data_IF_936541103504
#
_entry.id   IF_936541103504
#
_cell.length_a   1.000
_cell.length_b   1.000
_cell.length_c   1.000
_cell.angle_alpha   90.00
_cell.angle_beta   90.00
_cell.angle_gamma   90.00
#
_symmetry.space_group_name_H-M   'P 1'
#
loop_
_entity.id
_entity.type
_entity.pdbx_description
1 polymer ?
#
# COMPACT_ATOMS: atom_id res chain seq x y z
N UNK A 1 -5.04 0.17 -0.60
CA UNK A 1 -5.00 1.94 -0.69
C UNK A 1 -4.89 2.48 -0.11
N UNK A 2 -4.05 4.00 -0.17
CA UNK A 2 -3.60 5.19 0.85
C UNK A 2 -4.60 6.03 0.01
N UNK A 3 -5.47 6.99 1.10
CA UNK A 3 -5.98 8.36 0.31
C UNK A 3 -4.72 9.13 0.81
N UNK A 4 -4.36 10.22 -0.35
CA UNK A 4 -3.22 11.53 0.56
C UNK A 4 -4.40 12.18 0.85
N UNK A 5 -4.32 12.70 1.93
CA UNK A 5 -5.36 14.12 2.90
C UNK A 5 -4.04 15.39 2.88
N UNK A 6 -4.47 16.08 1.54
CA UNK A 6 -3.36 17.38 1.72
C UNK A 6 -4.16 18.16 2.34
N UNK A 7 -5.10 17.79 3.62
CA UNK A 7 -6.44 19.17 4.26
C UNK A 7 -6.94 18.30 5.55
N UNK A 8 -5.61 17.74 6.23
CA UNK A 8 -6.40 18.22 7.66
C UNK A 8 -4.99 18.15 8.84
N UNK A 9 -4.83 19.55 9.49
CA UNK A 9 -3.86 19.80 10.40
C UNK A 9 -4.20 18.22 12.05
N UNK A 10 -5.29 17.56 11.60
CA UNK A 10 -5.50 16.59 12.66
C UNK A 10 -5.91 15.19 12.42
N UNK A 11 -5.36 14.78 10.89
CA UNK A 11 -4.82 13.53 10.04
C UNK A 11 -3.28 13.42 10.16
N UNK A 12 -2.55 12.49 10.04
CA UNK A 12 -1.15 12.53 9.64
C UNK A 12 -1.20 12.60 8.26
N UNK A 13 -0.01 12.05 7.46
CA UNK A 13 0.41 12.60 5.82
C UNK A 13 -0.06 11.76 5.22
N UNK A 14 -1.22 10.57 5.47
CA UNK A 14 -2.04 10.05 4.97
C UNK A 14 -3.00 9.58 5.80
N UNK A 15 -3.96 8.86 5.40
CA UNK A 15 -5.33 8.07 5.55
C UNK A 15 -5.47 7.24 5.00
N UNK A 16 -4.74 5.61 5.84
CA UNK A 16 -5.23 4.01 5.00
C UNK A 16 -6.73 4.04 4.94
N UNK A 17 -6.83 3.15 3.92
CA UNK A 17 -8.51 3.18 3.42
C UNK A 17 -8.97 1.59 4.59
N UNK A 18 -9.85 2.28 5.52
CA UNK A 18 -10.93 1.49 6.40
C UNK A 18 -11.91 0.50 5.74
N UNK A 19 -11.66 0.12 4.91
CA UNK A 19 -12.52 -0.86 3.59
C UNK A 19 -11.82 -1.90 3.47
N UNK A 20 -12.95 -3.42 4.36
CA UNK A 20 -11.55 -4.83 4.70
C UNK A 20 -12.06 -5.40 3.18
N UNK A 21 -12.71 -4.88 2.25
CA UNK A 21 -12.92 -5.60 0.47
C UNK A 21 -11.94 -4.83 -0.11
N UNK A 22 -11.68 -4.02 -0.04
CA UNK A 22 -10.01 -3.10 -0.75
C UNK A 22 -8.79 -4.13 -0.43
N UNK A 23 -8.56 -3.91 0.68
CA UNK A 23 -7.56 -4.90 1.78
C UNK A 23 -7.97 -6.61 1.22
N UNK A 24 -8.92 -6.85 1.43
CA UNK A 24 -9.17 -8.41 0.97
C UNK A 24 -8.36 -8.62 -0.71
N UNK A 25 -9.04 -7.54 -2.19
CA UNK A 25 -8.87 -7.40 -3.57
C UNK A 25 -6.87 -7.25 -3.24
N UNK A 26 -6.48 -6.23 -2.91
CA UNK A 26 -4.56 -6.64 -2.31
C UNK A 26 -4.20 -7.56 -1.81
N UNK A 27 -5.03 -8.39 -0.87
CA UNK A 27 -4.30 -9.80 -0.34
C UNK A 27 -4.30 -11.19 -1.62
N UNK A 28 -5.31 -10.91 -1.94
CA UNK A 28 -5.42 -12.15 -2.99
C UNK A 28 -4.63 -11.67 -4.41
N UNK A 29 -4.48 -10.41 -4.78
CA UNK A 29 -3.72 -10.59 -5.81
C UNK A 29 -2.60 -10.44 -5.46
N UNK A 30 -1.87 -10.30 -4.47
CA UNK A 30 -0.45 -10.48 -3.85
C UNK A 30 -0.03 -12.04 -3.83
N UNK A 31 -1.12 -13.09 -3.38
CA UNK A 31 -1.41 -14.48 -3.16
C UNK A 31 -1.55 -15.31 -4.62
N UNK A 32 -1.27 -14.92 -5.37
CA UNK A 32 -1.69 -15.88 -6.58
C UNK A 32 -0.45 -16.29 -6.89
N UNK A 33 0.96 -16.45 -6.31
CA UNK A 33 1.82 -16.89 -6.44
C UNK A 33 2.90 -16.42 -7.95
N UNK A 34 2.47 -15.04 -8.35
CA UNK A 34 3.25 -14.29 -9.12
C UNK A 34 3.93 -12.95 -8.40
N UNK A 35 4.92 -13.06 -8.83
CA UNK A 35 5.44 -11.42 -7.96
C UNK A 35 5.17 -10.45 -8.80
N UNK A 36 4.05 -9.42 -8.08
CA UNK A 36 3.73 -8.14 -8.54
C UNK A 36 4.44 -7.69 -7.77
N UNK A 37 4.33 -6.45 -9.26
CA UNK A 37 5.53 -4.91 -9.17
C UNK A 37 4.37 -4.04 -8.39
N UNK A 38 4.62 -3.82 -7.35
CA UNK A 38 3.68 -2.95 -6.60
C UNK A 38 4.36 -1.82 -6.83
N UNK A 39 4.20 -0.29 -7.39
CA UNK A 39 4.57 0.89 -7.90
C UNK A 39 3.35 1.84 -7.09
N UNK A 40 4.12 2.68 -6.01
CA UNK A 40 3.51 3.64 -5.10
C UNK A 40 3.72 5.09 -5.55
N UNK A 41 2.19 5.12 -6.00
CA UNK A 41 2.31 6.72 -6.28
C UNK A 41 1.30 8.20 -5.47
N UNK A 42 1.93 8.76 -5.14
CA UNK A 42 1.37 10.45 -4.33
C UNK A 42 1.59 11.74 -5.32
N UNK A 43 1.24 12.36 -4.89
CA UNK A 43 1.65 13.73 -4.62
C UNK A 43 1.22 14.41 -3.82
N UNK A 44 2.80 15.46 -4.08
CA UNK A 44 3.26 16.62 -2.75
C UNK A 44 3.13 17.82 -3.61
N UNK A 45 2.57 18.82 -3.03
CA UNK A 45 2.22 20.18 -3.34
C UNK A 45 2.02 20.41 -4.99
N UNK A 46 1.30 19.30 -5.65
CA UNK A 46 0.60 19.72 -6.79
C UNK A 46 2.05 18.85 -7.78
N UNK A 47 2.89 17.99 -7.48
CA UNK A 47 3.69 17.37 -8.11
C UNK A 47 3.61 15.45 -8.05
N UNK A 48 3.12 14.83 -8.97
CA UNK A 48 3.26 13.25 -8.73
C UNK A 48 4.66 12.59 -8.45
N UNK A 49 4.56 12.40 -7.45
CA UNK A 49 6.08 11.15 -6.99
C UNK A 49 5.79 9.70 -6.64
N UNK A 50 6.46 9.27 -7.18
CA UNK A 50 6.47 7.29 -7.81
C UNK A 50 7.71 6.84 -6.89
N UNK A 51 7.25 5.75 -6.26
CA UNK A 51 8.17 4.73 -5.71
C UNK A 51 8.01 3.39 -6.87
N UNK A 52 9.09 2.79 -7.23
CA UNK A 52 8.72 1.69 -8.30
C UNK A 52 9.47 0.49 -8.17
N UNK A 53 8.91 -0.64 -8.30
CA UNK A 53 10.01 -1.66 -8.03
C UNK A 53 10.86 -2.01 -9.40
N UNK A 54 11.93 -1.41 -9.98
CA UNK A 54 13.07 -1.09 -10.42
C UNK A 54 13.11 0.29 -11.42
N UNK A 55 13.90 0.33 -12.21
CA UNK A 55 14.20 1.68 -13.09
C UNK A 55 12.86 1.97 -14.22
N UNK A 56 12.68 3.22 -14.23
CA UNK A 56 11.36 3.60 -15.34
C UNK A 56 12.47 3.61 -16.79
N UNK A 57 11.99 3.79 -17.90
CA UNK A 57 12.28 4.59 -19.05
C UNK A 57 12.98 6.14 -18.67
N UNK A 58 12.58 6.80 -18.00
CA UNK A 58 12.27 8.05 -17.89
C UNK A 58 14.03 7.90 -16.90
N UNK A 59 13.97 6.99 -16.01
CA UNK A 59 15.77 6.52 -15.27
C UNK A 59 16.60 5.91 -16.34
N UNK A 60 16.16 5.68 -17.10
CA UNK A 60 17.16 5.31 -17.95
C UNK A 60 17.28 6.19 -19.13
N UNK A 61 16.05 7.07 -20.05
CA UNK A 61 16.80 8.32 -21.15
C UNK A 61 18.00 9.05 -20.31
N UNK A 62 17.53 9.49 -18.78
CA UNK A 62 18.15 10.34 -17.84
C UNK A 62 19.74 9.91 -17.84
N UNK A 63 19.88 8.42 -17.52
CA UNK A 63 21.14 7.83 -16.99
C UNK A 63 21.92 8.10 -18.56
N UNK A 64 21.35 7.81 -19.87
CA UNK A 64 21.93 8.15 -21.01
C UNK A 64 22.44 9.13 -21.12
N UNK A 65 21.14 10.05 -21.40
CA UNK A 65 21.77 11.90 -21.50
C UNK A 65 23.09 12.19 -20.32
N UNK A 66 23.01 11.72 -19.13
CA UNK A 66 24.14 12.23 -18.21
C UNK A 66 25.17 11.57 -18.33
N UNK A 67 25.46 10.18 -18.92
CA UNK A 67 26.33 9.33 -18.43
C UNK A 67 26.68 8.70 -17.54
N UNK A 68 25.49 8.79 -16.98
CA UNK A 68 25.22 7.41 -15.54
C UNK A 68 24.69 6.49 -15.66
N UNK A 69 24.15 5.45 -14.35
CA UNK A 69 23.38 4.41 -14.46
C UNK A 69 21.91 4.50 -14.34
N UNK A 70 20.90 4.15 -14.57
CA UNK A 70 19.74 4.31 -14.30
C UNK A 70 19.58 3.97 -12.60
N UNK A 71 19.76 3.27 -11.89
CA UNK A 71 19.68 3.23 -10.23
C UNK A 71 20.01 4.24 -9.87
N UNK A 72 20.69 5.10 -9.94
CA UNK A 72 21.07 6.48 -9.85
C UNK A 72 19.85 7.50 -10.08
N UNK A 73 19.86 8.04 -11.24
CA UNK A 73 18.25 8.46 -11.90
C UNK A 73 17.12 7.96 -10.90
N UNK A 74 16.58 6.81 -11.03
CA UNK A 74 15.60 6.04 -10.01
C UNK A 74 16.01 6.69 -8.27
N UNK A 75 17.07 6.91 -7.73
CA UNK A 75 17.56 7.21 -6.15
C UNK A 75 16.89 8.63 -6.28
N UNK A 76 17.54 9.54 -7.80
CA UNK A 76 17.12 10.84 -7.23
C UNK A 76 15.47 11.15 -7.42
N UNK A 77 15.00 10.90 -8.70
CA UNK A 77 13.52 10.65 -8.86
C UNK A 77 12.93 10.38 -7.51
N UNK A 78 12.94 9.33 -6.64
CA UNK A 78 12.39 8.62 -5.90
C UNK A 78 12.69 9.93 -4.13
N UNK A 79 14.07 10.26 -4.04
CA UNK A 79 14.37 11.08 -2.92
C UNK A 79 13.03 12.30 -2.78
N UNK A 80 12.28 12.34 -3.72
CA UNK A 80 11.11 13.43 -3.73
C UNK A 80 9.93 12.63 -3.04
N UNK A 81 9.97 11.52 -2.33
CA UNK A 81 8.59 10.84 -2.33
C UNK A 81 8.83 10.57 -0.84
N UNK A 82 7.22 11.37 -0.12
CA UNK A 82 7.04 11.64 1.63
C UNK A 82 7.12 10.03 1.95
N UNK A 83 8.33 10.05 2.69
CA UNK A 83 8.21 8.30 3.38
C UNK A 83 7.19 8.85 4.39
N UNK A 84 6.62 9.22 4.99
CA UNK A 84 6.08 9.41 6.05
C UNK A 84 4.35 8.70 5.85
N UNK A 85 4.29 9.09 4.15
CA UNK A 85 3.21 8.34 4.03
C UNK A 85 2.67 6.94 4.08
N UNK A 86 4.28 6.29 3.94
CA UNK A 86 4.43 5.22 3.74
C UNK A 86 4.34 4.55 5.14
N UNK A 87 4.77 5.38 6.32
CA UNK A 87 4.90 4.62 7.34
C UNK A 87 3.48 4.68 8.17
N UNK A 88 2.77 5.94 7.75
CA UNK A 88 1.40 5.86 7.90
C UNK A 88 0.50 4.94 7.73
N UNK A 89 0.53 4.92 5.67
CA UNK A 89 0.05 3.67 5.37
C UNK A 89 0.52 2.12 5.94
N UNK A 90 1.40 1.85 6.68
CA UNK A 90 2.09 0.63 7.14
C UNK A 90 0.98 0.64 9.00
N UNK A 91 0.54 1.17 9.67
CA UNK A 91 0.33 1.09 10.55
C UNK A 91 -1.56 0.88 10.55
N UNK A 92 -1.86 0.43 9.50
CA UNK A 92 -3.25 -0.35 8.71
C UNK A 92 -3.64 -1.58 9.67
N UNK A 93 -4.41 -1.53 10.57
CA UNK A 93 -5.05 -2.70 11.71
C UNK A 93 -6.54 -3.26 10.43
N UNK A 94 -5.94 -4.54 9.70
CA UNK A 94 -7.21 -5.03 8.79
C UNK A 94 -8.28 -5.38 9.73
N UNK A 95 -8.02 -6.08 10.94
CA UNK A 95 -9.07 -6.45 11.99
C UNK A 95 -9.85 -5.04 12.24
N UNK A 96 -9.80 -4.53 12.23
CA UNK A 96 -10.42 -2.68 12.24
C UNK A 96 -11.13 -2.39 11.04
N UNK A 97 -10.77 -2.92 9.85
CA UNK A 97 -11.72 -2.61 8.84
C UNK A 97 -12.70 -2.84 8.77
N UNK A 98 -13.46 -1.99 7.74
CA UNK A 98 -15.13 -2.10 7.68
C UNK A 98 -15.47 -2.42 6.10
N UNK A 99 -16.88 -3.02 6.63
CA UNK A 99 -17.44 -3.34 5.35
C UNK A 99 -19.18 -2.80 6.00
N UNK A 100 -19.62 -2.86 4.65
CA UNK A 100 -21.25 -2.29 4.58
C UNK A 100 -22.52 -3.90 5.04
N UNK A 101 -21.64 -4.87 5.04
CA UNK A 101 -22.36 -6.27 5.40
C UNK A 101 -21.23 -6.84 6.65
N UNK A 102 -21.94 -6.95 8.23
CA UNK A 102 -20.78 -7.80 8.80
C UNK A 102 -20.63 -8.90 8.41
N UNK A 103 -21.01 -9.77 7.94
CA UNK A 103 -21.17 -11.06 7.03
C UNK A 103 -19.72 -11.01 6.58
N UNK A 104 -19.80 -9.80 5.40
CA UNK A 104 -18.49 -9.91 4.66
C UNK A 104 -17.31 -9.69 5.36
N UNK A 105 -17.26 -9.01 6.45
CA UNK A 105 -15.98 -8.57 7.11
C UNK A 105 -15.37 -9.54 8.13
N UNK A 106 -16.65 -10.62 8.58
CA UNK A 106 -15.92 -11.78 9.28
C UNK A 106 -15.61 -12.90 8.37
N UNK A 107 -16.43 -12.83 7.07
CA UNK A 107 -16.03 -14.03 5.72
C UNK A 107 -14.23 -13.44 5.39
N UNK A 108 -14.07 -12.65 4.68
CA UNK A 108 -13.19 -11.73 4.70
C UNK A 108 -11.55 -12.47 5.64
N UNK A 109 -12.09 -11.73 7.15
CA UNK A 109 -11.40 -11.84 7.90
C UNK A 109 -10.50 -13.31 8.24
N UNK A 110 -11.77 -14.42 8.33
CA UNK A 110 -11.36 -16.02 8.46
C UNK A 110 -10.55 -16.46 6.68
N UNK A 111 -10.94 -15.67 5.70
CA UNK A 111 -10.24 -15.94 4.84
C UNK A 111 -8.87 -15.60 5.02
N UNK A 112 -8.70 -14.45 4.96
CA UNK A 112 -7.60 -14.18 5.55
C UNK A 112 -6.59 -14.44 6.29
N UNK A 113 -6.95 -15.13 7.21
CA UNK A 113 -6.59 -15.95 8.04
C UNK A 113 -6.53 -17.67 8.02
N UNK A 114 -6.95 -17.81 6.78
CA UNK A 114 -7.07 -19.96 6.82
C UNK A 114 -8.13 -20.38 7.29
N UNK A 115 -8.84 -19.54 8.08
CA UNK A 115 -9.91 -20.02 8.59
C UNK A 115 -11.33 -20.90 8.44
N UNK A 116 -12.30 -21.33 8.70
CA UNK A 116 -13.55 -21.42 7.91
C UNK A 116 -14.74 -20.14 8.27
N UNK A 117 -15.44 -19.89 6.93
CA UNK A 117 -15.55 -18.52 6.21
C UNK A 117 -16.73 -17.98 7.96
N UNK A 118 -17.46 -19.30 8.28
CA UNK A 118 -18.68 -18.80 9.52
C UNK A 118 -17.91 -18.87 10.77
N UNK A 119 -16.23 -19.19 10.81
CA UNK A 119 -16.01 -19.15 12.35
C UNK A 119 -15.61 -17.56 13.25
N UNK A 120 -15.95 -18.12 14.62
CA UNK A 120 -16.03 -16.58 14.97
C UNK A 120 -14.41 -16.38 14.67
N UNK A 121 -14.51 -14.87 14.24
CA UNK A 121 -13.20 -13.96 13.84
C UNK A 121 -12.13 -14.14 15.01
N UNK A 122 -10.68 -14.95 15.59
CA UNK A 122 -10.56 -14.59 16.17
C UNK A 122 -9.79 -13.16 16.83
N UNK A 123 -9.59 -12.83 18.05
CA UNK A 123 -9.41 -11.57 18.80
C UNK A 123 -7.97 -11.53 18.49
N UNK A 124 -7.03 -12.50 18.09
CA UNK A 124 -5.16 -12.22 17.85
C UNK A 124 -5.32 -13.05 16.64
N UNK A 125 -4.28 -12.24 15.83
CA UNK A 125 -3.91 -13.31 14.36
C UNK A 125 -2.44 -13.52 14.45
N UNK A 126 -1.34 -14.28 14.14
CA UNK A 126 -0.11 -14.05 14.18
C UNK A 126 0.21 -13.25 12.82
N UNK A 127 -0.44 -13.18 11.49
CA UNK A 127 -0.85 -12.41 10.25
C UNK A 127 -1.47 -11.34 10.56
N UNK A 128 -2.02 -10.68 11.50
CA UNK A 128 -2.50 -9.44 11.83
C UNK A 128 -1.46 -8.52 12.41
N UNK A 129 -1.26 -9.19 13.75
CA UNK A 129 -0.85 -8.65 15.08
C UNK A 129 0.95 -8.81 14.65
N UNK A 130 1.79 -8.24 13.55
CA UNK A 130 2.96 -8.28 13.19
C UNK A 130 3.53 -6.87 13.65
#
# INVERSE_FOLDING_TARGET
>A
LLVVDPKRESSGPATAFGRIWCNFEEAVALDNGNHLVLDIGTCVAGKACVLTSGCTEVDEQKAELAGTIPTRQKMLRELAFPIDIIEAGLQVEIEHSRASSEDDRVHILNCLSGQPLDARVPEHHPDWDR
#
